data_IF_507712758532
#
_entry.id   IF_507712758532
#
_cell.length_a   1.000
_cell.length_b   1.000
_cell.length_c   1.000
_cell.angle_alpha   90.00
_cell.angle_beta   90.00
_cell.angle_gamma   90.00
#
_symmetry.space_group_name_H-M   'P 1'
#
loop_
_entity.id
_entity.type
_entity.pdbx_description
1 polymer ?
#
# COMPACT_ATOMS: atom_id res chain seq x y z
N UNK A 1 -7.41 -3.56 -10.95
CA UNK A 1 -6.90 -2.26 -11.31
C UNK A 1 -5.89 -1.68 -10.59
N UNK A 2 -5.06 -0.65 -10.76
CA UNK A 2 -4.05 -0.27 -9.52
C UNK A 2 -5.24 0.57 -8.39
N UNK A 3 -5.23 0.23 -7.11
CA UNK A 3 -5.62 0.49 -6.00
C UNK A 3 -5.31 2.13 -5.69
N UNK A 4 -3.89 2.57 -5.75
CA UNK A 4 -3.38 4.15 -5.86
C UNK A 4 -4.00 4.88 -6.92
N UNK A 5 -4.41 4.26 -7.94
CA UNK A 5 -4.53 5.39 -8.90
C UNK A 5 -5.59 5.47 -9.01
N UNK A 6 -6.73 4.33 -7.97
CA UNK A 6 -8.17 4.99 -8.24
C UNK A 6 -8.21 5.98 -6.98
N UNK A 7 -7.54 5.80 -5.60
CA UNK A 7 -7.32 7.28 -4.99
C UNK A 7 -6.81 8.16 -5.69
N UNK A 8 -6.12 8.40 -6.42
CA UNK A 8 -5.73 9.57 -6.03
C UNK A 8 -7.17 10.02 -7.42
N UNK A 9 -7.61 9.28 -8.50
CA UNK A 9 -8.75 9.64 -9.10
C UNK A 9 -9.91 9.97 -8.48
N UNK A 10 -10.33 9.60 -7.21
CA UNK A 10 -11.01 9.54 -6.60
C UNK A 10 -10.87 11.50 -5.73
N UNK A 11 -9.49 11.47 -4.79
CA UNK A 11 -9.08 12.64 -4.42
C UNK A 11 -9.48 13.72 -5.88
N UNK A 12 -9.37 13.15 -6.69
CA UNK A 12 -9.13 14.71 -7.49
C UNK A 12 -10.61 15.15 -7.79
N UNK A 13 -11.24 14.18 -8.15
CA UNK A 13 -12.97 14.32 -8.66
C UNK A 13 -13.60 14.75 -7.11
N UNK A 14 -12.98 14.32 -5.86
CA UNK A 14 -13.51 15.38 -5.11
C UNK A 14 -13.08 16.81 -4.83
N UNK A 15 -11.95 17.02 -5.09
CA UNK A 15 -11.63 18.66 -5.16
C UNK A 15 -12.92 19.11 -6.38
N UNK A 16 -12.80 18.58 -7.17
CA UNK A 16 -14.16 19.09 -7.94
C UNK A 16 -14.93 19.15 -7.77
N UNK A 17 -15.47 18.27 -6.82
CA UNK A 17 -17.00 18.39 -6.26
C UNK A 17 -17.00 19.90 -5.25
N UNK A 18 -16.44 19.86 -4.22
CA UNK A 18 -16.03 21.08 -3.69
C UNK A 18 -15.90 21.77 -4.15
N UNK A 19 -15.05 22.15 -5.05
CA UNK A 19 -14.97 23.43 -5.90
C UNK A 19 -16.08 23.93 -7.05
N UNK A 20 -17.29 22.65 -7.18
CA UNK A 20 -18.31 22.74 -8.24
C UNK A 20 -17.55 22.82 -9.51
N UNK A 21 -16.43 22.21 -9.70
CA UNK A 21 -16.13 22.35 -11.20
C UNK A 21 -15.96 21.17 -12.35
N UNK A 22 -16.31 21.16 -13.37
CA UNK A 22 -15.73 19.74 -13.75
C UNK A 22 -14.51 20.06 -14.42
N UNK A 23 -13.94 18.40 -14.93
CA UNK A 23 -12.72 18.26 -15.08
C UNK A 23 -12.54 17.58 -16.57
N UNK A 24 -11.72 17.76 -17.30
CA UNK A 24 -11.87 17.10 -18.77
C UNK A 24 -11.20 15.79 -18.46
N UNK A 25 -11.39 14.68 -19.79
CA UNK A 25 -11.14 13.75 -19.91
C UNK A 25 -9.54 13.79 -20.03
N UNK A 26 -8.91 14.86 -21.00
CA UNK A 26 -7.67 14.88 -20.88
C UNK A 26 -6.77 15.57 -20.03
N UNK A 27 -7.53 16.55 -19.22
CA UNK A 27 -6.51 16.99 -18.01
C UNK A 27 -7.01 16.26 -17.20
N UNK A 28 -7.89 15.20 -16.87
CA UNK A 28 -7.70 14.21 -15.53
C UNK A 28 -6.62 13.23 -16.05
N UNK A 29 -6.48 12.52 -16.88
CA UNK A 29 -5.08 11.83 -17.45
C UNK A 29 -3.71 12.38 -17.43
N UNK A 30 -3.99 13.61 -17.61
CA UNK A 30 -2.54 14.40 -16.92
C UNK A 30 -2.24 14.85 -15.72
N UNK A 31 -3.39 14.77 -14.97
CA UNK A 31 -3.22 15.15 -12.93
C UNK A 31 -2.87 13.72 -12.71
N UNK A 32 -3.39 12.36 -13.67
CA UNK A 32 -2.78 11.24 -13.29
C UNK A 32 -1.65 10.81 -13.61
N UNK A 33 -0.58 11.79 -13.74
CA UNK A 33 0.68 11.60 -14.54
C UNK A 33 0.82 10.93 -15.90
N UNK A 34 -0.44 11.46 -16.73
CA UNK A 34 -0.38 10.19 -18.07
C UNK A 34 -0.45 8.80 -17.68
N UNK A 35 -0.59 8.00 -16.60
CA UNK A 35 -0.69 7.07 -16.15
C UNK A 35 -1.93 5.99 -16.96
N UNK A 36 -2.71 6.82 -17.49
CA UNK A 36 -4.10 6.04 -17.59
C UNK A 36 -4.08 6.98 -18.94
N UNK A 37 -4.42 6.64 -20.48
CA UNK A 37 -4.86 7.27 -21.50
C UNK A 37 -6.15 7.73 -21.25
N UNK A 38 -6.47 9.21 -21.59
CA UNK A 38 -8.29 9.41 -22.03
C UNK A 38 -9.21 8.38 -22.22
N UNK A 39 -8.61 7.90 -22.93
CA UNK A 39 -10.29 6.71 -23.81
C UNK A 39 -10.07 5.65 -22.38
N UNK A 40 -9.38 5.41 -21.88
CA UNK A 40 -9.37 4.20 -20.45
C UNK A 40 -10.08 4.40 -19.43
N UNK A 41 -10.19 6.12 -19.08
CA UNK A 41 -10.58 6.01 -18.29
C UNK A 41 -12.31 5.72 -17.73
N UNK A 42 -12.70 5.45 -18.61
CA UNK A 42 -14.08 4.94 -18.56
C UNK A 42 -14.56 3.94 -17.37
N UNK A 43 -13.56 2.95 -17.63
CA UNK A 43 -13.70 1.93 -16.85
C UNK A 43 -13.17 2.39 -15.03
N UNK A 44 -12.13 2.78 -14.54
CA UNK A 44 -11.72 3.89 -13.83
C UNK A 44 -13.03 4.15 -13.14
N UNK A 45 -13.43 5.32 -13.74
CA UNK A 45 -14.65 6.31 -13.58
C UNK A 45 -15.87 5.50 -13.26
N UNK A 46 -16.31 4.69 -13.62
CA UNK A 46 -17.41 3.34 -13.64
C UNK A 46 -17.30 3.26 -12.61
N UNK A 47 -16.00 2.66 -12.08
CA UNK A 47 -15.86 2.01 -10.42
C UNK A 47 -15.70 2.60 -9.32
N UNK A 48 -15.52 3.95 -9.53
CA UNK A 48 -15.47 5.08 -8.52
C UNK A 48 -16.92 5.17 -8.63
N UNK A 49 -17.93 5.74 -9.80
CA UNK A 49 -19.16 5.48 -9.47
C UNK A 49 -20.06 5.02 -8.86
N UNK A 50 -19.72 3.55 -9.32
CA UNK A 50 -20.37 2.25 -8.56
C UNK A 50 -20.44 2.03 -7.22
N UNK A 51 -18.68 2.46 -6.86
CA UNK A 51 -18.76 2.29 -5.44
C UNK A 51 -19.35 3.58 -4.72
N UNK A 52 -19.58 4.77 -4.85
CA UNK A 52 -20.58 5.56 -4.52
C UNK A 52 -21.63 5.37 -4.13
N UNK A 53 -22.46 4.67 -5.16
CA UNK A 53 -23.96 3.98 -5.64
C UNK A 53 -24.08 3.37 -4.36
N UNK A 54 -23.04 1.94 -3.88
CA UNK A 54 -23.34 1.07 -3.21
C UNK A 54 -23.16 1.55 -1.59
N UNK A 55 -23.09 2.77 -1.60
CA UNK A 55 -23.04 3.57 -0.04
C UNK A 55 -24.21 4.87 -0.09
N UNK A 56 -24.97 4.78 -1.41
CA UNK A 56 -26.00 5.37 -1.35
C UNK A 56 -25.73 6.90 -1.61
N UNK A 57 -24.54 7.15 -2.39
CA UNK A 57 -23.55 8.51 -2.29
C UNK A 57 -23.80 8.94 -4.15
N UNK A 58 -23.78 9.93 -4.27
CA UNK A 58 -23.89 10.13 -5.87
C UNK A 58 -22.88 10.33 -6.89
N UNK A 59 -22.79 9.81 -8.00
CA UNK A 59 -21.95 9.33 -8.84
C UNK A 59 -20.72 10.37 -9.35
N UNK A 60 -19.35 10.02 -8.62
CA UNK A 60 -18.64 11.32 -8.43
C UNK A 60 -18.07 11.49 -10.56
N UNK A 61 -18.01 10.35 -11.37
CA UNK A 61 -17.73 10.30 -12.46
C UNK A 61 -18.64 11.64 -13.18
N UNK A 62 -19.92 12.11 -12.85
CA UNK A 62 -20.61 12.75 -13.47
C UNK A 62 -19.90 14.07 -14.03
N UNK A 63 -18.55 14.70 -12.94
CA UNK A 63 -17.72 15.47 -12.98
C UNK A 63 -17.04 15.41 -14.20
N UNK A 64 -16.68 14.72 -15.11
CA UNK A 64 -15.59 14.11 -15.69
C UNK A 64 -16.48 14.07 -17.39
N UNK A 65 -16.08 15.52 -17.85
CA UNK A 65 -16.56 15.80 -19.18
C UNK A 65 -16.17 15.46 -20.35
N UNK A 66 -16.35 15.63 -21.32
CA UNK A 66 -15.75 15.72 -22.98
C UNK A 66 -15.54 17.12 -23.24
N UNK A 67 -14.34 17.40 -23.38
CA UNK A 67 -13.79 19.07 -23.71
C UNK A 67 -15.28 19.58 -25.17
N UNK A 68 -15.80 19.06 -26.14
CA UNK A 68 -16.38 18.93 -26.93
C UNK A 68 -17.62 19.69 -26.69
N UNK A 69 -18.68 18.56 -25.83
CA UNK A 69 -19.60 18.14 -25.68
C UNK A 69 -20.16 18.84 -24.25
N UNK A 70 -19.31 18.91 -23.42
CA UNK A 70 -19.46 19.20 -22.03
C UNK A 70 -20.15 18.45 -21.16
N UNK A 71 -20.03 17.10 -21.81
CA UNK A 71 -21.18 16.20 -21.52
C UNK A 71 -19.80 14.83 -20.82
N UNK A 72 -20.61 14.20 -19.77
CA UNK A 72 -19.90 12.39 -19.82
C UNK A 72 -20.03 12.03 -20.38
N UNK A 73 -19.22 10.90 -20.51
CA UNK A 73 -19.08 10.18 -21.87
C UNK A 73 -20.37 9.10 -21.93
N UNK A 74 -20.52 8.24 -22.77
CA UNK A 74 -21.70 7.40 -22.87
C UNK A 74 -21.76 6.75 -21.87
N UNK A 75 -20.95 5.96 -21.23
CA UNK A 75 -20.90 4.70 -19.96
C UNK A 75 -21.20 5.29 -18.96
N UNK A 76 -21.34 6.72 -18.71
CA UNK A 76 -22.16 7.41 -17.89
C UNK A 76 -23.58 7.07 -17.65
N UNK A 77 -23.95 7.62 -18.98
CA UNK A 77 -25.54 7.32 -18.77
C UNK A 77 -26.17 5.66 -19.67
N UNK A 78 -25.44 5.27 -19.69
CA UNK A 78 -25.45 3.56 -19.72
C UNK A 78 -25.50 3.01 -18.73
N UNK A 79 -24.41 2.35 -18.24
CA UNK A 79 -23.98 1.51 -17.18
C UNK A 79 -23.74 2.27 -15.81
N UNK A 80 -23.30 3.47 -15.48
CA UNK A 80 -23.22 4.16 -14.34
C UNK A 80 -24.66 4.50 -14.25
N UNK A 81 -25.95 4.76 -14.67
CA UNK A 81 -27.27 5.40 -14.64
C UNK A 81 -28.00 4.00 -14.41
N UNK A 82 -27.66 2.93 -14.87
CA UNK A 82 -28.01 1.08 -14.99
C UNK A 82 -27.51 1.20 -13.38
N UNK A 83 -26.54 1.06 -12.79
CA UNK A 83 -26.52 0.54 -11.25
C UNK A 83 -27.17 2.08 -10.21
N UNK A 84 -27.74 3.00 -11.01
CA UNK A 84 -28.28 3.68 -10.14
C UNK A 84 -29.73 3.45 -10.15
N UNK A 85 -30.50 2.46 -10.84
CA UNK A 85 -31.83 1.76 -11.27
C UNK A 85 -32.72 2.65 -12.66
N UNK A 86 -31.92 2.52 -13.76
CA UNK A 86 -31.72 2.90 -14.77
C UNK A 86 -31.69 2.60 -15.83
N UNK A 87 -31.81 1.10 -15.82
CA UNK A 87 -30.86 0.20 -16.90
C UNK A 87 -31.10 0.78 -18.06
N UNK A 88 -32.31 1.54 -18.74
CA UNK A 88 -32.29 1.93 -20.29
C UNK A 88 -33.01 3.18 -20.50
N UNK A 89 -31.97 4.43 -19.90
CA UNK A 89 -32.22 5.63 -20.06
C UNK A 89 -32.05 6.13 -21.30
N UNK A 90 -33.21 6.81 -21.60
CA UNK A 90 -33.30 7.07 -22.88
C UNK A 90 -32.15 8.73 -23.25
N UNK A 91 -31.96 8.13 -24.36
CA UNK A 91 -31.10 9.58 -25.03
C UNK A 91 -31.39 10.84 -24.41
N UNK A 92 -33.06 10.95 -25.01
CA UNK A 92 -33.50 12.04 -24.47
C UNK A 92 -33.20 12.90 -23.04
N UNK A 93 -33.19 11.88 -22.13
CA UNK A 93 -33.45 11.97 -21.12
C UNK A 93 -31.86 12.20 -20.03
N UNK A 94 -31.26 12.07 -20.93
CA UNK A 94 -29.55 12.61 -20.49
C UNK A 94 -29.07 13.92 -20.24
N UNK A 95 -29.78 14.62 -21.14
CA UNK A 95 -29.29 15.98 -20.47
C UNK A 95 -29.72 16.43 -18.60
N UNK A 96 -31.29 15.52 -18.42
CA UNK A 96 -32.10 15.97 -17.42
C UNK A 96 -31.12 15.17 -16.35
N UNK A 97 -30.78 14.08 -16.51
CA UNK A 97 -29.72 13.12 -15.44
C UNK A 97 -28.42 13.64 -15.45
N UNK A 98 -28.18 13.97 -16.55
CA UNK A 98 -26.57 14.71 -16.11
C UNK A 98 -26.98 16.14 -15.14
N UNK A 99 -27.75 17.19 -15.41
CA UNK A 99 -28.03 17.82 -14.50
C UNK A 99 -28.49 17.74 -12.99
N UNK A 100 -29.36 16.87 -12.82
CA UNK A 100 -30.09 16.20 -11.51
C UNK A 100 -28.65 15.59 -11.15
N UNK A 101 -28.10 14.77 -11.65
CA UNK A 101 -26.75 13.83 -10.87
C UNK A 101 -25.38 14.73 -10.77
N UNK A 102 -25.20 16.12 -11.60
CA UNK A 102 -24.24 17.31 -11.39
C UNK A 102 -24.48 17.68 -10.33
N UNK A 103 -25.89 18.20 -9.96
CA UNK A 103 -26.44 19.14 -8.53
C UNK A 103 -26.38 17.93 -7.51
N UNK A 104 -26.62 16.90 -7.91
CA UNK A 104 -26.66 15.91 -5.95
C UNK A 104 -25.05 16.29 -6.02
N UNK A 105 -24.22 16.16 -6.67
CA UNK A 105 -22.81 16.02 -6.74
C UNK A 105 -22.17 17.06 -5.85
N UNK A 106 -22.40 18.25 -6.66
CA UNK A 106 -22.02 19.54 -5.84
C UNK A 106 -22.49 19.89 -4.78
N UNK A 107 -23.97 19.85 -4.41
CA UNK A 107 -24.63 19.54 -3.04
C UNK A 107 -24.64 18.67 -1.88
N UNK A 108 -23.78 17.92 -2.18
CA UNK A 108 -23.58 16.82 -1.04
C UNK A 108 -21.86 17.16 -0.36
N UNK A 109 -22.57 17.54 0.76
CA UNK A 109 -21.65 17.67 2.26
C UNK A 109 -20.89 16.56 2.80
N UNK A 110 -21.09 15.39 2.10
CA UNK A 110 -20.66 14.26 3.10
C UNK A 110 -19.31 14.04 2.26
N UNK A 111 -18.74 14.27 1.35
CA UNK A 111 -17.62 13.84 0.22
C UNK A 111 -16.50 13.45 1.71
N UNK A 112 -16.10 14.10 2.56
CA UNK A 112 -15.08 14.06 3.52
C UNK A 112 -15.45 12.44 4.21
N UNK A 113 -16.79 12.12 4.53
CA UNK A 113 -17.20 11.08 4.81
C UNK A 113 -16.97 9.44 3.68
N UNK A 114 -16.93 10.13 2.78
CA UNK A 114 -16.51 9.25 1.51
C UNK A 114 -15.05 9.40 1.29
N UNK A 115 -14.14 9.95 1.33
CA UNK A 115 -12.65 9.99 2.05
C UNK A 115 -12.22 8.93 3.00
N UNK A 116 -13.57 9.21 4.10
CA UNK A 116 -13.20 8.83 5.32
C UNK A 116 -13.33 7.45 5.27
N UNK A 117 -15.01 6.73 4.48
CA UNK A 117 -14.87 5.36 4.81
C UNK A 117 -14.10 4.69 3.71
N UNK A 118 -12.92 5.54 2.99
CA UNK A 118 -12.09 4.22 2.15
C UNK A 118 -11.13 4.66 3.04
N UNK A 119 -10.39 5.38 3.83
CA UNK A 119 -9.41 5.40 4.62
C UNK A 119 -10.24 4.21 6.03
N UNK A 120 -11.89 4.05 5.83
CA UNK A 120 -11.82 3.22 6.92
C UNK A 120 -12.01 1.91 6.41
N UNK A 121 -12.23 1.72 5.33
CA UNK A 121 -11.92 0.43 4.73
C UNK A 121 -10.64 0.29 4.33
N UNK A 122 -9.93 1.41 4.58
CA UNK A 122 -7.66 1.09 4.89
C UNK A 122 -8.00 1.44 6.45
N UNK A 123 -8.70 1.50 6.97
CA UNK A 123 -8.75 2.26 8.77
C UNK A 123 -9.40 1.00 9.35
N UNK A 124 -9.98 0.20 8.91
CA UNK A 124 -10.03 -1.52 9.47
C UNK A 124 -8.53 -2.14 9.30
N UNK A 125 -8.17 -1.52 8.72
CA UNK A 125 -6.68 -2.27 8.74
C UNK A 125 -5.36 -0.78 10.03
N UNK A 126 -5.87 0.21 10.16
CA UNK A 126 -5.35 0.92 10.80
C UNK A 126 -5.00 0.28 12.61
N UNK A 127 -5.28 -0.98 12.99
CA UNK A 127 -4.34 -1.71 14.13
C UNK A 127 -3.40 -2.14 13.60
N UNK A 128 -2.49 -1.92 12.34
CA UNK A 128 -1.27 -2.83 11.96
C UNK A 128 -0.91 -1.94 10.22
N UNK A 129 -0.16 -1.02 11.07
CA UNK A 129 0.70 -0.09 10.37
C UNK A 129 0.90 -1.24 9.11
N UNK A 130 0.72 -1.20 7.35
CA UNK A 130 0.92 -1.97 6.65
C UNK A 130 2.63 -2.36 7.15
N UNK A 131 3.11 -3.60 7.65
CA UNK A 131 3.47 -4.24 8.76
C UNK A 131 4.96 -4.70 7.14
N UNK A 132 6.05 -4.00 7.27
CA UNK A 132 6.44 -4.61 5.59
C UNK A 132 7.33 -5.76 6.80
N UNK A 133 7.61 -7.53 6.02
CA UNK A 133 8.22 -8.10 6.26
C UNK A 133 9.70 -8.53 5.45
N UNK A 134 10.52 -8.22 6.33
CA UNK A 134 11.98 -8.10 5.89
C UNK A 134 12.42 -9.74 6.41
N UNK A 135 14.02 -9.67 4.86
CA UNK A 135 14.97 -10.93 5.78
C UNK A 135 15.77 -10.71 6.32
N UNK A 136 16.44 -11.20 7.60
CA UNK A 136 18.06 -10.47 7.80
C UNK A 136 18.73 -11.60 7.58
N UNK A 137 19.73 -11.60 7.03
CA UNK A 137 20.73 -12.90 6.62
C UNK A 137 22.21 -12.86 7.87
N UNK A 138 22.51 -13.79 8.59
CA UNK A 138 23.79 -13.80 9.42
C UNK A 138 24.30 -15.04 9.12
N UNK A 139 25.83 -15.04 9.53
CA UNK A 139 26.20 -16.51 8.74
C UNK A 139 27.24 -17.07 10.06
N UNK A 140 26.79 -17.72 10.19
CA UNK A 140 27.29 -19.13 11.49
C UNK A 140 29.09 -18.83 11.28
N UNK A 141 29.61 -18.71 10.36
CA UNK A 141 31.33 -18.63 10.51
C UNK A 141 31.60 -17.47 11.37
N UNK A 142 31.18 -16.44 11.03
CA UNK A 142 31.32 -15.14 11.31
C UNK A 142 30.71 -14.76 12.92
N UNK A 143 29.15 -14.95 12.94
CA UNK A 143 28.71 -14.76 14.12
C UNK A 143 28.42 -15.99 14.53
N UNK A 144 28.03 -16.61 16.09
CA UNK A 144 27.97 -17.16 17.05
C UNK A 144 26.14 -17.32 16.92
N UNK A 145 25.42 -16.93 16.37
CA UNK A 145 24.28 -16.72 15.63
C UNK A 145 22.63 -17.44 16.75
N UNK A 146 23.38 -18.78 16.37
CA UNK A 146 22.30 -19.79 17.22
C UNK A 146 22.24 -19.49 18.86
N UNK A 147 23.46 -18.87 19.27
CA UNK A 147 23.64 -18.83 20.29
C UNK A 147 23.20 -17.40 21.05
N UNK A 148 23.63 -16.78 20.09
CA UNK A 148 22.70 -14.80 20.27
C UNK A 148 21.20 -15.02 20.50
N UNK A 149 20.59 -15.93 19.47
CA UNK A 149 19.35 -16.17 19.30
C UNK A 149 18.45 -16.77 20.79
N UNK A 150 19.23 -17.81 21.39
CA UNK A 150 18.75 -18.78 22.29
C UNK A 150 18.86 -17.91 23.45
N UNK A 151 20.25 -17.26 23.73
CA UNK A 151 20.21 -16.57 24.79
C UNK A 151 19.68 -14.96 24.93
N UNK A 152 19.27 -14.68 23.79
CA UNK A 152 18.58 -12.81 23.70
C UNK A 152 17.25 -12.61 23.33
N UNK A 153 16.42 -12.47 23.56
CA UNK A 153 14.87 -12.11 23.06
C UNK A 153 14.88 -10.91 22.44
N UNK A 154 15.75 -9.84 23.13
CA UNK A 154 16.33 -8.29 22.37
C UNK A 154 17.30 -8.61 22.30
N UNK A 155 17.36 -8.54 20.35
CA UNK A 155 19.18 -8.15 19.77
C UNK A 155 19.02 -6.97 19.03
N UNK A 156 19.83 -6.78 18.81
CA UNK A 156 20.52 -5.71 17.35
C UNK A 156 21.43 -6.24 16.40
N UNK A 157 20.61 -5.83 15.19
CA UNK A 157 20.99 -6.13 14.19
C UNK A 157 21.77 -5.87 13.13
N UNK A 158 22.43 -5.84 12.60
CA UNK A 158 23.62 -4.87 11.45
C UNK A 158 22.36 -4.61 10.17
N UNK A 159 22.43 -3.71 9.95
CA UNK A 159 21.68 -2.84 8.53
C UNK A 159 22.60 -2.97 7.15
N UNK A 160 22.82 -3.56 6.73
CA UNK A 160 24.31 -3.46 5.71
C UNK A 160 23.90 -2.72 4.42
N UNK A 161 22.61 -3.04 4.16
CA UNK A 161 22.18 -2.27 3.39
C UNK A 161 21.24 -0.90 3.55
N UNK A 162 22.05 0.08 4.04
CA UNK A 162 21.63 1.76 4.91
C UNK A 162 20.54 1.82 4.02
N UNK A 163 20.21 2.33 2.42
CA UNK A 163 19.67 2.50 1.73
C UNK A 163 18.06 1.97 2.14
N UNK A 164 17.63 1.32 2.55
CA UNK A 164 16.51 0.59 3.43
C UNK A 164 15.76 1.19 4.76
N UNK A 165 16.92 1.86 5.09
CA UNK A 165 16.61 2.60 6.57
C UNK A 165 15.30 3.52 6.99
N UNK A 166 14.97 3.85 5.74
CA UNK A 166 14.01 5.06 5.81
C UNK A 166 12.20 4.03 5.59
N UNK A 167 12.66 2.90 5.30
CA UNK A 167 11.44 1.85 4.99
C UNK A 167 11.43 0.89 5.98
N UNK A 168 12.09 0.81 6.84
CA UNK A 168 12.20 -0.08 7.54
C UNK A 168 11.32 0.33 9.16
N UNK A 169 10.02 -0.13 9.67
CA UNK A 169 9.88 0.53 10.78
C UNK A 169 9.39 -0.34 12.29
N UNK A 170 8.60 0.38 13.50
CA UNK A 170 8.95 -0.18 14.08
C UNK A 170 7.14 -1.12 14.28
N UNK A 171 7.31 -1.86 14.48
CA UNK A 171 6.24 -2.94 13.84
C UNK A 171 6.01 -4.03 12.68
N UNK A 172 7.27 -3.83 12.54
CA UNK A 172 7.64 -4.30 11.06
C UNK A 172 7.93 -6.01 11.05
N UNK A 173 7.96 -6.81 10.36
CA UNK A 173 7.85 -8.47 10.74
C UNK A 173 9.45 -8.71 10.26
N UNK A 174 10.21 -9.49 10.85
CA UNK A 174 11.39 -9.93 10.52
C UNK A 174 11.79 -11.18 10.69
N UNK A 175 12.35 -11.91 9.48
CA UNK A 175 12.77 -13.63 9.99
C UNK A 175 14.44 -13.32 9.56
N UNK A 176 15.10 -14.28 10.60
CA UNK A 176 16.14 -14.22 10.69
C UNK A 176 16.73 -15.47 9.46
N UNK A 177 17.25 -15.61 8.46
CA UNK A 177 17.94 -16.36 8.15
C UNK A 177 19.33 -16.27 7.87
N UNK A 178 19.44 -17.67 8.40
CA UNK A 178 21.10 -18.26 9.09
C UNK A 178 22.01 -19.02 7.56
N UNK A 179 22.55 -18.19 6.68
CA UNK A 179 23.30 -18.82 5.79
C UNK A 179 23.73 -20.69 6.29
N UNK A 180 24.44 -21.60 5.11
CA UNK A 180 24.73 -22.72 5.30
C UNK A 180 25.99 -22.73 6.38
N UNK A 181 26.41 -22.07 6.20
CA UNK A 181 27.87 -21.72 6.70
C UNK A 181 29.11 -22.88 6.31
N UNK A 182 28.79 -23.31 4.71
CA UNK A 182 29.51 -24.07 4.04
C UNK A 182 29.28 -25.66 5.11
N UNK A 183 28.26 -25.79 5.05
CA UNK A 183 27.21 -27.38 5.42
C UNK A 183 25.94 -27.32 4.89
N UNK A 184 26.16 -27.61 3.54
CA UNK A 184 24.87 -27.81 2.81
C UNK A 184 23.54 -28.22 3.33
N UNK A 185 22.73 -27.65 2.99
CA UNK A 185 20.79 -28.12 4.08
C UNK A 185 20.88 -27.85 5.02
N UNK A 186 21.79 -26.73 5.99
CA UNK A 186 21.90 -26.28 7.55
C UNK A 186 21.30 -24.80 7.48
N UNK A 187 20.95 -23.89 6.30
CA UNK A 187 20.75 -22.94 5.92
C UNK A 187 19.29 -22.78 5.52
N UNK A 188 18.59 -21.91 6.68
CA UNK A 188 17.07 -21.23 6.33
C UNK A 188 17.06 -20.01 7.40
N UNK A 189 15.39 -20.37 7.91
CA UNK A 189 14.74 -19.14 8.28
C UNK A 189 14.80 -19.89 9.98
N UNK A 190 15.46 -19.38 10.78
CA UNK A 190 15.66 -19.97 12.18
C UNK A 190 15.06 -18.76 13.34
N UNK A 191 14.33 -17.61 12.82
CA UNK A 191 13.95 -17.27 13.85
C UNK A 191 12.73 -16.05 13.27
N UNK A 192 12.24 -15.52 14.37
CA UNK A 192 10.92 -14.55 13.64
C UNK A 192 10.79 -13.64 14.65
N UNK A 193 11.21 -12.61 14.60
CA UNK A 193 11.20 -11.16 15.65
C UNK A 193 10.14 -9.60 14.95
N UNK A 194 10.20 -9.19 15.55
CA UNK A 194 9.41 -7.67 15.51
C UNK A 194 10.13 -6.90 15.72
N UNK A 195 10.22 -5.54 14.71
CA UNK A 195 11.03 -4.15 14.94
C UNK A 195 10.72 -3.40 15.95
N UNK A 196 11.70 -2.97 17.05
CA UNK A 196 10.82 -2.43 18.00
C UNK A 196 11.82 -0.92 18.50
N UNK A 197 12.41 -0.61 17.33
CA UNK A 197 13.30 0.78 16.99
C UNK A 197 13.46 1.02 16.24
N UNK A 198 13.68 2.25 15.66
CA UNK A 198 14.57 3.09 14.58
C UNK A 198 15.88 2.58 14.29
N UNK A 199 16.68 2.43 12.94
CA UNK A 199 17.87 2.27 12.97
C UNK A 199 18.57 3.16 13.55
N UNK A 200 19.88 3.06 14.20
CA UNK A 200 20.70 3.77 14.88
C UNK A 200 22.54 3.38 14.57
N UNK A 201 22.84 4.30 14.70
CA UNK A 201 24.72 3.74 14.48
C UNK A 201 25.12 3.21 15.75
N UNK A 202 25.90 2.06 16.03
CA UNK A 202 26.28 1.59 16.52
C UNK A 202 27.40 0.58 16.74
N UNK A 203 27.82 0.05 17.57
CA UNK A 203 28.74 -0.98 17.67
C UNK A 203 28.90 -1.93 18.38
N UNK A 204 29.61 -3.24 18.23
CA UNK A 204 28.11 -4.11 19.18
C UNK A 204 29.74 -4.98 19.15
N UNK A 205 30.49 -4.88 20.46
CA UNK A 205 31.41 -5.96 21.01
C UNK A 205 31.13 -7.10 21.24
N UNK A 206 29.95 -7.65 21.34
CA UNK A 206 29.60 -8.47 21.83
C UNK A 206 30.21 -9.68 21.49
N UNK A 207 30.02 -10.78 22.83
CA UNK A 207 30.98 -12.31 22.67
C UNK A 207 30.84 -12.76 21.51
N UNK A 208 29.72 -13.10 21.00
CA UNK A 208 29.02 -14.02 19.79
C UNK A 208 29.73 -13.82 18.03
N UNK A 209 30.44 -12.57 18.05
CA UNK A 209 31.33 -12.27 16.83
C UNK A 209 32.68 -13.29 17.16
N UNK A 210 32.87 -14.11 16.10
CA UNK A 210 34.57 -14.61 15.77
C UNK A 210 35.66 -13.97 15.27
N UNK A 211 34.89 -13.01 15.08
CA UNK A 211 36.04 -11.91 14.50
C UNK A 211 35.90 -10.26 15.46
N UNK A 212 36.68 -9.53 14.92
CA UNK A 212 36.49 -7.47 14.78
C UNK A 212 35.51 -7.25 14.49
N UNK A 213 34.12 -8.04 13.18
CA UNK A 213 33.54 -7.01 13.14
C UNK A 213 32.05 -6.72 13.74
N UNK A 214 32.61 -6.78 15.12
CA UNK A 214 31.67 -6.26 15.90
C UNK A 214 31.73 -4.97 16.38
N UNK A 215 33.42 -4.30 15.94
CA UNK A 215 33.77 -3.57 16.80
C UNK A 215 34.05 -1.91 15.73
N UNK A 216 33.26 -2.15 14.77
CA UNK A 216 32.87 -1.06 13.70
C UNK A 216 31.55 -0.18 14.12
N UNK A 217 31.53 1.14 13.81
CA UNK A 217 30.29 1.98 13.92
C UNK A 217 29.30 2.03 12.94
N UNK A 218 28.27 0.61 13.22
CA UNK A 218 27.60 0.60 11.81
C UNK A 218 26.06 0.57 12.39
N UNK A 219 25.10 0.83 10.95
CA UNK A 219 23.95 0.96 11.04
C UNK A 219 22.83 -0.59 11.86
N UNK A 220 22.60 -0.17 12.79
CA UNK A 220 21.84 -1.34 13.56
C UNK A 220 20.51 -1.33 13.83
N UNK A 221 19.64 -2.14 13.80
CA UNK A 221 18.17 -2.23 13.79
C UNK A 221 17.68 -3.19 15.38
N UNK A 222 17.24 -2.71 16.29
CA UNK A 222 16.60 -3.22 17.22
C UNK A 222 15.71 -4.32 16.89
N UNK A 223 15.48 -5.65 17.27
CA UNK A 223 14.64 -6.60 16.99
C UNK A 223 14.09 -7.62 18.20
N UNK A 224 13.15 -7.82 18.39
CA UNK A 224 12.31 -8.32 19.55
C UNK A 224 11.73 -9.80 18.98
N UNK A 225 12.85 -10.97 19.37
CA UNK A 225 12.52 -12.18 18.68
C UNK A 225 11.32 -12.99 19.78
N UNK A 226 10.04 -13.20 18.88
CA UNK A 226 9.05 -13.84 19.23
C UNK A 226 8.86 -15.64 19.15
N UNK A 227 9.35 -15.79 18.35
CA UNK A 227 9.56 -17.26 17.48
C UNK A 227 11.13 -17.88 17.44
N UNK A 228 11.67 -18.66 17.78
CA UNK A 228 13.06 -19.23 17.43
C UNK A 228 12.90 -20.73 17.05
N UNK A 229 13.71 -20.89 16.03
CA UNK A 229 13.36 -23.11 15.67
C UNK A 229 14.87 -23.13 15.29
N UNK A 230 15.63 -23.68 16.70
CA UNK A 230 16.96 -23.80 16.51
C UNK A 230 16.69 -25.51 16.04
N UNK A 231 16.83 -26.05 14.82
CA UNK A 231 16.41 -27.10 14.71
C UNK A 231 17.44 -27.42 13.48
N UNK A 232 17.67 -29.23 13.06
CA UNK A 232 18.46 -29.44 11.58
C UNK A 232 17.14 -29.67 10.46
N UNK A 233 17.46 -29.38 9.44
CA UNK A 233 16.51 -29.72 8.69
C UNK A 233 15.55 -28.41 7.98
N UNK A 234 16.04 -27.43 7.47
CA UNK A 234 15.31 -26.49 6.75
C UNK A 234 14.63 -26.55 5.76
N UNK A 235 13.93 -25.88 5.04
CA UNK A 235 13.51 -25.97 3.27
C UNK A 235 14.80 -25.87 2.63
N UNK A 236 15.04 -26.52 2.30
CA UNK A 236 16.53 -26.03 1.25
C UNK A 236 16.19 -25.62 -0.19
N UNK A 237 17.27 -24.51 -0.75
CA UNK A 237 16.51 -24.21 -1.96
C UNK A 237 16.78 -25.71 -2.79
N UNK A 238 15.98 -25.62 -3.77
CA UNK A 238 16.15 -26.73 -4.84
C UNK A 238 17.17 -26.43 -5.86
N UNK A 239 18.19 -27.05 -6.39
CA UNK A 239 18.89 -26.44 -7.46
C UNK A 239 18.20 -26.92 -8.71
#
# INVERSE_FOLDING_TARGET
MNEKLLVRLKEILIDCAKKHTVIEYGQLSKALNGAIPPIKLNEPLGEVSYRCIQKGFPPLSVLVVNRDTQRPGEGFFTWVAAQMGYPDLPGSEWENFFQEQFENVINFDNWDEFLQSYQKNQGKKLTEAQKNTWIFQGNPIHFRINDYLSENTNIIWNLKQEHYQNKIKIGDTVYIWRSDGGQKGTGGVIAKGKITGVPFLNNDPSPYWNNTEGLELTLKVPIEIKDSLLVEGFITRQE
#
